data_IF_351274165114
#
_entry.id   IF_351274165114
#
_cell.length_a   1.000
_cell.length_b   1.000
_cell.length_c   1.000
_cell.angle_alpha   90.00
_cell.angle_beta   90.00
_cell.angle_gamma   90.00
#
_symmetry.space_group_name_H-M   'P 1'
#
loop_
_entity.id
_entity.type
_entity.pdbx_description
1 polymer ?
#
# COMPACT_ATOMS: atom_id res chain seq x y z
N UNK A 1 -5.16 57.95 26.16
CA UNK A 1 -5.64 57.18 27.07
C UNK A 1 -6.83 57.42 27.40
N UNK A 2 -7.67 56.41 26.74
CA UNK A 2 -9.26 56.70 27.18
C UNK A 2 -9.72 55.34 27.88
N UNK A 3 -10.64 55.72 28.79
CA UNK A 3 -11.29 54.65 29.66
C UNK A 3 -12.36 54.25 28.54
N UNK A 4 -11.71 52.22 28.50
CA UNK A 4 -13.27 51.95 28.19
C UNK A 4 -13.49 51.32 29.56
N UNK A 5 -14.73 52.18 29.84
CA UNK A 5 -15.71 51.76 30.99
C UNK A 5 -16.07 50.14 31.14
N UNK A 6 -15.75 49.42 32.06
CA UNK A 6 -16.77 48.70 32.86
C UNK A 6 -17.81 47.71 32.84
N UNK A 7 -18.63 47.99 31.29
CA UNK A 7 -19.80 47.28 30.70
C UNK A 7 -19.66 46.08 30.97
N UNK A 8 -18.39 45.54 30.62
CA UNK A 8 -18.13 43.84 30.67
C UNK A 8 -17.77 43.00 31.91
N UNK A 9 -17.66 43.23 33.04
CA UNK A 9 -17.59 43.26 34.45
C UNK A 9 -19.19 42.68 35.19
N UNK A 10 -20.08 43.30 34.32
CA UNK A 10 -21.44 43.37 35.55
C UNK A 10 -22.21 42.66 34.54
N UNK A 11 -21.85 42.45 33.11
CA UNK A 11 -22.90 41.44 32.35
C UNK A 11 -22.55 40.01 32.54
N UNK A 12 -20.72 39.82 33.03
CA UNK A 12 -20.30 38.14 33.21
C UNK A 12 -21.06 37.91 35.20
N UNK A 13 -20.81 39.02 35.55
CA UNK A 13 -21.49 38.78 36.82
C UNK A 13 -22.99 38.54 36.81
N UNK A 14 -23.51 39.18 36.44
CA UNK A 14 -25.60 38.94 36.47
C UNK A 14 -25.78 37.80 36.16
N UNK A 15 -24.89 36.74 35.08
CA UNK A 15 -25.14 35.33 35.11
C UNK A 15 -24.52 34.46 35.46
N UNK A 16 -24.54 34.22 36.64
CA UNK A 16 -23.99 33.27 37.74
C UNK A 16 -24.36 32.94 38.93
N UNK A 17 -25.28 32.65 39.23
CA UNK A 17 -25.71 32.01 40.53
C UNK A 17 -26.17 30.92 40.42
N UNK A 18 -26.38 30.00 40.54
CA UNK A 18 -26.87 28.28 40.31
C UNK A 18 -28.28 28.07 39.85
N UNK A 19 -28.01 27.14 38.55
CA UNK A 19 -29.01 26.81 37.49
C UNK A 19 -29.06 27.08 36.80
N UNK A 20 -28.62 26.39 35.49
CA UNK A 20 -28.92 26.63 33.96
C UNK A 20 -27.61 26.16 33.69
N UNK A 21 -26.48 26.03 33.34
CA UNK A 21 -25.15 25.30 32.81
C UNK A 21 -25.50 24.12 32.05
N UNK A 22 -26.42 24.34 31.59
CA UNK A 22 -26.98 23.09 30.69
C UNK A 22 -27.30 23.18 29.38
N UNK A 23 -26.38 24.10 28.41
CA UNK A 23 -26.50 24.73 26.97
C UNK A 23 -25.16 25.36 26.65
N UNK A 24 -24.59 25.22 25.37
CA UNK A 24 -22.79 25.71 25.86
C UNK A 24 -22.59 27.02 25.26
N UNK A 25 -22.34 27.85 26.29
CA UNK A 25 -21.36 29.11 26.19
C UNK A 25 -19.62 28.78 25.35
N UNK A 26 -19.72 27.16 24.57
CA UNK A 26 -18.17 26.92 24.54
C UNK A 26 -18.02 27.02 22.83
N UNK A 27 -19.01 27.44 21.93
CA UNK A 27 -19.15 26.97 20.38
C UNK A 27 -18.81 28.51 19.80
N UNK A 28 -19.20 29.42 20.16
CA UNK A 28 -18.81 31.02 19.80
C UNK A 28 -17.68 31.69 20.23
N UNK A 29 -17.80 31.94 21.58
CA UNK A 29 -16.82 32.83 21.96
C UNK A 29 -15.07 31.97 22.16
N UNK A 30 -15.17 30.85 22.32
CA UNK A 30 -13.80 30.14 21.74
C UNK A 30 -12.75 30.58 21.11
N UNK A 31 -13.34 30.76 19.93
CA UNK A 31 -12.79 31.08 18.78
C UNK A 31 -11.85 32.35 18.79
N UNK A 32 -11.94 33.54 20.03
CA UNK A 32 -11.55 34.67 20.22
C UNK A 32 -10.61 35.16 21.30
N UNK A 33 -10.99 34.04 22.27
CA UNK A 33 -10.39 34.46 23.74
C UNK A 33 -8.84 33.80 23.07
N UNK A 34 -8.01 35.11 23.69
CA UNK A 34 -6.29 34.98 23.82
C UNK A 34 -6.22 33.57 25.34
N UNK A 35 -5.41 32.94 24.77
CA UNK A 35 -4.67 31.78 25.64
C UNK A 35 -4.53 32.51 26.70
N UNK A 36 -3.27 33.95 26.56
CA UNK A 36 -3.00 33.83 27.49
C UNK A 36 -4.05 34.48 28.75
N UNK A 37 -4.83 35.79 28.25
CA UNK A 37 -5.91 35.83 29.11
C UNK A 37 -7.03 34.90 29.56
N UNK A 38 -7.00 34.56 28.86
CA UNK A 38 -8.22 32.95 29.56
C UNK A 38 -7.38 32.40 30.52
N UNK A 39 -6.05 32.11 30.56
CA UNK A 39 -5.20 31.82 32.11
C UNK A 39 -5.05 32.73 32.69
N UNK A 40 -4.68 33.96 32.46
CA UNK A 40 -4.95 35.07 33.29
C UNK A 40 -6.16 35.19 34.13
N UNK A 41 -7.49 34.96 33.35
CA UNK A 41 -8.48 34.99 34.28
C UNK A 41 -8.62 33.78 35.08
N UNK A 42 -8.81 32.58 34.43
CA UNK A 42 -8.61 31.30 35.55
C UNK A 42 -8.04 31.45 37.02
N UNK A 43 -6.33 32.08 36.92
CA UNK A 43 -5.52 32.59 37.61
C UNK A 43 -6.06 33.33 39.01
N UNK A 44 -6.52 34.78 38.08
CA UNK A 44 -7.32 35.44 39.23
C UNK A 44 -8.80 34.88 39.45
N UNK A 45 -9.08 34.09 39.24
CA UNK A 45 -10.45 33.92 39.75
C UNK A 45 -9.89 32.51 41.20
N UNK A 46 -8.97 31.77 40.89
CA UNK A 46 -7.94 30.49 41.88
C UNK A 46 -7.37 31.60 42.93
N UNK A 47 -7.09 32.90 42.25
CA UNK A 47 -6.09 33.94 44.06
C UNK A 47 -7.36 34.57 44.71
N UNK A 48 -8.44 34.87 44.34
CA UNK A 48 -9.92 35.50 45.26
C UNK A 48 -10.07 35.01 46.11
N UNK A 49 -8.89 35.17 47.72
CA UNK A 49 -9.21 34.48 48.27
C UNK A 49 -10.78 34.39 48.28
N UNK A 50 -11.93 34.64 48.11
CA UNK A 50 -13.47 34.57 48.10
C UNK A 50 -13.66 32.76 48.00
N UNK A 51 -12.96 32.34 47.09
CA UNK A 51 -12.55 31.05 46.76
C UNK A 51 -11.61 30.19 47.43
N UNK A 52 -11.95 30.06 48.99
CA UNK A 52 -11.23 28.75 49.39
C UNK A 52 -10.98 27.53 48.85
N UNK A 53 -10.71 27.06 47.71
CA UNK A 53 -10.60 26.17 47.36
C UNK A 53 -9.19 25.35 47.75
N UNK A 54 -9.46 24.35 48.37
CA UNK A 54 -7.51 23.49 48.60
C UNK A 54 -7.28 23.53 47.62
N UNK A 55 -5.88 23.70 47.18
CA UNK A 55 -5.04 23.25 46.09
C UNK A 55 -4.97 22.25 45.47
N UNK A 56 -5.73 21.77 44.38
CA UNK A 56 -6.03 20.48 44.02
C UNK A 56 -4.46 20.26 42.81
N UNK A 57 -3.73 20.00 43.49
CA UNK A 57 -2.29 19.54 42.73
C UNK A 57 -2.86 18.68 41.29
N UNK A 58 -2.68 19.45 40.04
CA UNK A 58 -2.47 19.00 38.52
C UNK A 58 -1.05 18.91 38.62
N UNK A 59 -0.62 17.78 38.64
CA UNK A 59 0.49 17.78 37.85
C UNK A 59 0.78 18.11 36.31
N UNK A 60 0.40 19.28 35.81
CA UNK A 60 1.12 19.34 34.56
C UNK A 60 2.44 19.61 34.72
N UNK A 61 3.09 18.21 33.45
CA UNK A 61 4.05 18.14 33.04
C UNK A 61 4.55 19.33 31.86
N UNK A 62 5.08 20.58 32.69
CA UNK A 62 5.14 21.68 32.05
C UNK A 62 6.31 21.45 31.04
N UNK A 63 6.96 20.46 31.07
CA UNK A 63 8.52 20.34 29.77
C UNK A 63 7.17 19.57 28.26
N UNK A 64 5.93 18.77 28.89
CA UNK A 64 5.47 18.66 27.40
C UNK A 64 4.89 19.94 26.62
N UNK A 65 4.47 20.94 27.24
CA UNK A 65 3.96 22.23 27.07
C UNK A 65 5.44 22.98 26.10
N UNK A 66 6.27 23.02 27.14
CA UNK A 66 7.57 24.10 26.43
C UNK A 66 7.71 23.28 25.08
N UNK A 67 8.53 21.86 25.51
CA UNK A 67 8.32 20.95 23.90
C UNK A 67 7.47 21.07 22.74
N UNK A 68 6.33 21.83 23.04
CA UNK A 68 5.12 21.79 22.15
C UNK A 68 5.24 23.68 21.61
N UNK A 69 6.17 23.96 21.25
CA UNK A 69 6.41 25.08 20.66
C UNK A 69 6.28 25.69 19.18
N UNK A 70 5.62 24.68 18.73
CA UNK A 70 4.63 24.86 17.59
C UNK A 70 3.56 24.20 16.96
N UNK A 71 3.18 23.73 18.63
CA UNK A 71 1.32 23.43 17.84
C UNK A 71 0.46 24.04 18.72
N UNK A 72 -0.19 23.91 17.66
CA UNK A 72 -1.59 25.22 18.47
C UNK A 72 -2.91 23.95 18.88
N UNK A 73 -3.45 24.48 19.86
CA UNK A 73 -4.96 23.90 20.35
C UNK A 73 -5.33 23.07 19.37
N UNK A 74 -5.54 23.80 18.37
CA UNK A 74 -6.68 22.99 17.28
C UNK A 74 -5.73 21.83 16.36
N UNK A 75 -4.76 21.96 16.70
CA UNK A 75 -4.21 21.05 15.57
C UNK A 75 -3.82 19.55 17.36
N UNK A 76 -3.73 19.74 18.08
CA UNK A 76 -4.02 18.64 19.38
C UNK A 76 -5.09 18.23 19.51
N UNK A 77 -5.78 19.25 18.93
CA UNK A 77 -7.41 18.75 19.00
C UNK A 77 -7.57 17.61 17.89
N UNK A 78 -7.49 18.08 16.54
CA UNK A 78 -7.32 17.31 15.51
C UNK A 78 -6.84 16.25 16.29
N UNK A 79 -5.79 15.99 16.62
CA UNK A 79 -4.91 14.92 16.56
C UNK A 79 -5.22 14.06 17.50
N UNK A 80 -6.01 14.27 18.68
CA UNK A 80 -6.88 13.41 19.44
C UNK A 80 -7.90 12.94 18.65
N UNK A 81 -8.56 13.68 17.24
CA UNK A 81 -9.75 13.23 16.49
C UNK A 81 -8.93 12.14 15.48
N UNK A 82 -7.84 11.98 15.16
CA UNK A 82 -7.57 11.01 14.27
C UNK A 82 -7.74 9.47 14.51
N UNK A 83 -8.60 9.10 13.90
CA UNK A 83 -9.28 7.80 13.37
C UNK A 83 -8.49 6.89 13.79
N UNK A 84 -9.18 5.90 14.77
CA UNK A 84 -8.18 4.37 14.64
C UNK A 84 -7.78 3.84 13.19
N UNK A 85 -8.59 3.82 12.59
CA UNK A 85 -8.88 3.65 11.43
C UNK A 85 -7.58 3.88 10.23
N UNK A 86 -7.69 5.50 10.32
CA UNK A 86 -6.45 6.08 9.31
C UNK A 86 -5.27 5.98 10.10
N UNK A 87 -5.18 5.56 11.47
CA UNK A 87 -3.98 5.13 12.17
C UNK A 87 -3.43 4.22 11.17
N UNK A 88 -4.09 2.96 11.28
CA UNK A 88 -4.21 1.46 10.82
C UNK A 88 -3.64 1.60 9.45
N UNK A 89 -4.43 2.14 8.76
CA UNK A 89 -3.93 2.91 7.28
C UNK A 89 -2.93 3.10 7.07
N UNK A 90 -2.19 4.13 8.07
CA UNK A 90 -0.91 5.02 7.69
C UNK A 90 0.11 3.48 8.12
N UNK A 91 -0.47 3.45 8.79
CA UNK A 91 1.28 2.02 9.55
C UNK A 91 1.01 1.02 8.40
N UNK A 92 0.06 0.25 8.28
CA UNK A 92 -0.22 -0.72 6.86
C UNK A 92 0.26 -0.36 5.79
N UNK A 93 0.24 1.15 5.12
CA UNK A 93 0.76 1.72 4.10
C UNK A 93 2.54 1.09 4.17
N UNK A 94 2.86 1.78 5.28
CA UNK A 94 4.30 2.36 5.55
C UNK A 94 4.56 0.63 5.97
N UNK A 95 4.28 -0.04 6.25
CA UNK A 95 4.70 -1.60 6.18
C UNK A 95 4.77 -2.58 5.01
N UNK A 96 4.00 -2.17 3.87
CA UNK A 96 3.68 -2.82 2.65
C UNK A 96 5.11 -1.86 2.09
N UNK A 97 5.18 -0.63 2.12
CA UNK A 97 5.97 0.47 0.84
C UNK A 97 7.06 1.17 1.29
N UNK A 98 7.16 0.94 2.73
CA UNK A 98 8.55 0.97 3.62
C UNK A 98 8.42 2.75 3.42
N UNK A 99 7.55 3.49 3.32
CA UNK A 99 7.24 4.84 3.73
C UNK A 99 6.28 5.59 3.19
N UNK A 100 5.34 6.50 3.71
CA UNK A 100 4.92 7.31 3.37
C UNK A 100 4.50 8.90 2.79
N UNK A 101 4.06 9.39 1.89
CA UNK A 101 4.32 11.04 2.06
C UNK A 101 3.40 11.60 2.50
N UNK A 102 4.09 13.20 2.32
CA UNK A 102 2.61 14.24 3.31
C UNK A 102 1.44 13.87 2.80
N UNK A 103 1.53 13.87 1.15
CA UNK A 103 0.62 14.07 0.52
C UNK A 103 -0.76 12.74 0.75
N UNK A 104 0.32 11.98 0.87
CA UNK A 104 -0.84 10.79 1.17
C UNK A 104 -1.42 11.00 2.23
N UNK A 105 -0.36 10.93 3.21
CA UNK A 105 -0.82 11.38 4.78
C UNK A 105 -2.03 11.81 5.01
N UNK A 106 -1.22 13.28 4.15
CA UNK A 106 -2.94 14.26 4.27
C UNK A 106 -4.33 13.81 4.04
N UNK A 107 -4.66 13.00 2.84
CA UNK A 107 -5.24 12.60 1.78
C UNK A 107 -6.05 11.67 3.09
N UNK A 108 -4.96 10.42 3.58
CA UNK A 108 -6.04 9.29 4.56
C UNK A 108 -6.57 10.15 5.99
N UNK A 109 -5.94 11.87 6.42
CA UNK A 109 -6.20 11.83 7.90
C UNK A 109 -7.33 12.93 7.63
N UNK A 110 -7.11 13.41 5.93
CA UNK A 110 -8.43 14.50 5.92
C UNK A 110 -8.02 15.67 6.85
N UNK A 111 -6.76 16.07 7.11
CA UNK A 111 -6.00 17.12 7.43
C UNK A 111 -4.85 17.99 6.74
N UNK A 112 -4.91 19.13 7.03
CA UNK A 112 -3.76 19.85 6.53
C UNK A 112 -2.52 19.18 6.90
N UNK A 113 -1.00 19.35 5.88
CA UNK A 113 0.07 19.64 5.84
C UNK A 113 0.54 19.52 7.18
N UNK A 114 0.71 20.15 8.26
CA UNK A 114 1.13 20.69 9.14
C UNK A 114 0.54 19.82 10.21
N UNK A 115 -0.84 19.42 10.40
CA UNK A 115 -1.84 18.22 11.48
C UNK A 115 -0.82 16.96 10.83
N UNK A 116 -0.26 16.42 9.58
CA UNK A 116 -0.12 15.82 9.09
C UNK A 116 1.26 15.08 9.26
N UNK A 117 1.71 15.89 8.84
CA UNK A 117 3.37 16.01 9.81
C UNK A 117 3.15 15.43 11.63
N UNK A 118 3.00 16.41 12.11
CA UNK A 118 2.54 15.91 13.40
C UNK A 118 1.62 14.98 14.20
N UNK A 119 0.79 14.71 13.09
CA UNK A 119 0.27 13.06 13.25
C UNK A 119 1.52 11.94 13.69
N UNK A 120 2.18 11.84 12.04
CA UNK A 120 3.24 11.24 11.42
C UNK A 120 4.15 11.18 12.95
N UNK A 121 4.42 12.32 13.04
CA UNK A 121 5.39 12.02 14.56
C UNK A 121 4.70 11.27 15.79
N UNK A 122 3.97 11.56 15.77
CA UNK A 122 2.98 10.56 17.56
C UNK A 122 2.73 9.34 17.10
N UNK A 123 2.80 8.92 15.40
CA UNK A 123 2.68 7.37 15.18
C UNK A 123 3.92 7.16 15.45
N UNK A 124 4.93 7.78 15.99
CA UNK A 124 6.59 7.22 16.10
C UNK A 124 7.45 6.89 14.41
N UNK A 125 6.77 8.31 14.14
CA UNK A 125 7.32 8.12 12.30
C UNK A 125 8.69 8.59 12.45
N UNK A 126 9.14 8.57 11.42
CA UNK A 126 10.22 9.68 11.17
C UNK A 126 10.34 9.91 9.72
N UNK A 127 10.72 11.60 9.62
CA UNK A 127 11.21 11.92 8.72
C UNK A 127 12.27 11.49 7.90
N UNK A 128 12.34 10.74 6.43
CA UNK A 128 13.20 10.60 5.89
C UNK A 128 14.25 11.82 4.96
N UNK A 129 13.03 11.86 4.48
CA UNK A 129 13.40 12.98 3.12
C UNK A 129 12.17 14.08 3.30
N UNK A 130 12.26 15.48 2.65
CA UNK A 130 11.18 16.82 2.62
C UNK A 130 9.93 16.22 2.64
N UNK A 131 9.65 14.90 1.53
CA UNK A 131 8.36 14.19 1.50
C UNK A 131 8.39 13.14 2.40
N UNK A 132 8.84 12.42 2.91
CA UNK A 132 8.86 11.04 3.20
C UNK A 132 8.88 11.01 4.56
N UNK A 133 8.10 9.86 5.19
CA UNK A 133 8.18 9.45 6.83
C UNK A 133 7.98 7.89 6.68
N UNK A 134 8.84 7.52 7.16
CA UNK A 134 8.92 5.47 7.88
C UNK A 134 8.98 5.60 9.50
N UNK A 135 9.04 4.51 9.63
CA UNK A 135 8.94 4.09 10.93
C UNK A 135 10.68 4.85 11.71
N UNK A 136 10.56 4.96 12.41
CA UNK A 136 11.61 5.58 13.53
C UNK A 136 12.41 4.39 13.79
N UNK A 137 11.91 3.54 14.39
CA UNK A 137 12.19 2.19 15.01
C UNK A 137 11.19 1.47 14.72
N UNK A 138 11.55 -0.38 15.05
CA UNK A 138 10.71 -1.30 15.27
C UNK A 138 10.86 -2.00 16.43
N UNK A 139 9.42 -1.79 17.34
CA UNK A 139 9.92 -2.80 18.56
C UNK A 139 10.24 -4.00 18.45
N UNK A 140 11.59 -4.57 18.77
CA UNK A 140 11.89 -5.70 18.95
C UNK A 140 11.37 -7.05 19.16
N UNK A 141 10.16 -6.41 20.44
CA UNK A 141 9.22 -7.32 21.11
C UNK A 141 7.70 -7.59 19.92
N UNK A 142 7.75 -6.67 18.88
CA UNK A 142 6.83 -7.21 17.56
C UNK A 142 7.28 -7.77 17.15
N UNK A 143 6.12 -8.96 15.92
CA UNK A 143 6.99 -9.73 15.50
C UNK A 143 6.64 -9.62 13.95
N UNK A 144 8.34 -8.75 13.79
CA UNK A 144 8.87 -7.96 12.71
C UNK A 144 9.08 -8.83 11.84
N UNK A 145 8.41 -10.28 11.88
CA UNK A 145 8.98 -11.97 10.74
C UNK A 145 8.11 -11.52 10.43
N UNK A 146 6.31 -10.61 10.36
CA UNK A 146 5.07 -10.61 9.74
C UNK A 146 5.54 -9.25 8.78
N UNK A 147 6.60 -8.37 8.41
CA UNK A 147 6.11 -7.28 7.92
C UNK A 147 6.27 -7.79 6.37
N UNK A 148 5.05 -7.12 5.34
CA UNK A 148 5.43 -7.52 4.02
C UNK A 148 6.60 -7.27 3.20
N UNK A 149 7.65 -6.30 3.67
CA UNK A 149 8.60 -6.05 3.03
C UNK A 149 9.90 -7.26 3.50
N UNK A 150 10.06 -7.36 4.83
CA UNK A 150 10.60 -8.25 4.91
C UNK A 150 10.72 -9.61 4.30
N UNK A 151 9.51 -10.04 4.25
CA UNK A 151 9.07 -11.74 3.76
C UNK A 151 9.12 -11.31 2.37
N UNK A 152 9.04 -10.26 1.54
CA UNK A 152 9.55 -10.05 -0.09
C UNK A 152 10.76 -10.28 0.08
N UNK A 153 11.63 -9.29 0.84
CA UNK A 153 13.07 -9.03 1.02
C UNK A 153 13.82 -10.45 1.16
N UNK A 154 13.32 -11.49 2.41
CA UNK A 154 14.10 -12.80 2.54
C UNK A 154 13.44 -13.91 1.00
N UNK A 155 12.56 -13.48 0.80
CA UNK A 155 11.94 -14.59 -0.50
C UNK A 155 13.00 -14.36 -1.67
N UNK A 156 13.26 -13.25 -1.77
CA UNK A 156 14.39 -12.77 -3.35
C UNK A 156 16.11 -13.11 -2.42
N UNK A 157 16.09 -13.06 -1.20
CA UNK A 157 17.77 -13.59 -0.53
C UNK A 157 17.91 -15.04 -0.75
N UNK A 158 16.74 -15.74 -0.74
CA UNK A 158 16.48 -17.04 -0.76
C UNK A 158 16.51 -17.78 -1.82
N UNK A 159 16.59 -16.91 -2.69
CA UNK A 159 17.02 -17.53 -4.27
C UNK A 159 18.57 -16.95 -4.82
N UNK A 160 18.63 -15.55 -4.22
CA UNK A 160 19.85 -15.01 -4.89
C UNK A 160 20.37 -14.03 -3.88
N UNK A 161 21.51 -14.83 -2.86
CA UNK A 161 22.04 -14.27 -1.37
C UNK A 161 22.08 -13.16 -1.25
N UNK A 162 22.83 -12.48 -2.66
CA UNK A 162 23.30 -10.85 -2.41
C UNK A 162 22.63 -10.01 -3.87
N UNK A 163 21.56 -8.93 -3.40
CA UNK A 163 21.22 -8.45 -4.91
C UNK A 163 21.61 -7.05 -4.78
N UNK A 164 21.78 -6.77 -6.12
CA UNK A 164 21.88 -4.99 -6.28
C UNK A 164 20.61 -3.90 -5.73
N UNK A 165 20.76 -3.13 -5.00
CA UNK A 165 19.51 -2.18 -4.08
C UNK A 165 18.63 -1.93 -4.94
N UNK A 166 18.91 -1.74 -7.14
CA UNK A 166 17.78 -1.58 -7.31
C UNK A 166 16.98 -2.49 -7.81
N UNK A 167 17.66 -3.91 -8.06
CA UNK A 167 17.23 -4.69 -8.53
C UNK A 167 16.18 -4.91 -7.23
N UNK A 168 16.99 -5.65 -5.85
CA UNK A 168 16.14 -5.67 -4.68
C UNK A 168 14.89 -5.01 -4.62
N UNK A 169 14.60 -3.10 -4.94
CA UNK A 169 13.87 -2.96 -4.89
C UNK A 169 12.68 -2.83 -5.54
N UNK A 170 13.11 -3.27 -7.05
CA UNK A 170 11.88 -3.24 -8.03
C UNK A 170 11.04 -4.63 -7.60
N UNK A 171 11.97 -5.37 -6.97
CA UNK A 171 11.26 -6.81 -6.63
C UNK A 171 10.61 -6.61 -4.98
N UNK A 172 10.68 -5.65 -4.57
CA UNK A 172 9.70 -5.16 -3.23
C UNK A 172 8.21 -4.21 -3.74
N UNK A 173 8.70 -3.72 -5.04
CA UNK A 173 7.75 -3.08 -5.58
C UNK A 173 6.54 -4.26 -6.01
N UNK A 174 7.25 -4.58 -6.78
CA UNK A 174 6.12 -5.88 -7.68
C UNK A 174 5.46 -6.71 -6.93
N UNK A 175 5.73 -6.72 -5.47
CA UNK A 175 5.13 -7.36 -4.38
C UNK A 175 4.28 -6.39 -3.62
N UNK A 176 4.47 -4.95 -3.41
CA UNK A 176 3.48 -4.21 -3.13
C UNK A 176 2.48 -4.02 -3.82
N UNK A 177 2.58 -4.10 -5.28
CA UNK A 177 1.99 -3.81 -6.75
C UNK A 177 0.63 -4.21 -6.03
N UNK A 178 0.34 -5.32 -5.90
CA UNK A 178 -1.33 -5.93 -5.53
C UNK A 178 -2.19 -4.90 -4.37
N UNK A 179 -1.44 -3.79 -3.34
CA UNK A 179 -2.15 -3.25 -2.59
C UNK A 179 -1.29 -1.59 -2.96
N UNK A 180 -0.44 -1.19 -3.57
CA UNK A 180 -0.29 0.20 -3.54
C UNK A 180 0.49 0.12 -5.00
N UNK A 181 0.14 1.44 -5.58
CA UNK A 181 0.96 1.77 -7.35
C UNK A 181 2.36 1.63 -6.84
N UNK A 182 2.90 2.17 -5.82
CA UNK A 182 4.38 2.59 -5.50
C UNK A 182 4.89 1.88 -4.47
N UNK A 183 5.89 1.61 -3.96
CA UNK A 183 6.65 1.78 -2.64
C UNK A 183 7.73 3.31 -3.20
N UNK A 184 7.91 3.53 -1.69
CA UNK A 184 8.90 4.64 -1.18
C UNK A 184 9.97 4.50 -2.38
N UNK A 185 10.93 5.44 -2.45
CA UNK A 185 11.96 5.72 -3.15
C UNK A 185 13.32 4.45 -3.00
N UNK A 186 14.03 4.44 -3.51
CA UNK A 186 15.20 3.81 -3.27
C UNK A 186 16.40 4.14 -1.80
N UNK A 187 16.33 5.88 -1.83
CA UNK A 187 16.95 6.55 -0.48
C UNK A 187 16.21 5.84 0.50
N UNK A 188 14.57 6.22 0.63
CA UNK A 188 13.95 5.89 2.08
C UNK A 188 14.04 4.32 2.12
N UNK A 189 13.52 3.39 1.36
CA UNK A 189 13.90 2.24 1.25
C UNK A 189 15.12 1.76 1.78
N UNK A 190 16.38 2.56 1.58
CA UNK A 190 17.94 2.05 1.90
C UNK A 190 17.81 2.39 3.51
N UNK A 191 16.96 3.59 4.15
CA UNK A 191 17.13 3.99 5.71
C UNK A 191 16.16 2.64 6.34
N UNK A 192 15.64 1.80 5.75
CA UNK A 192 14.13 0.63 6.15
C UNK A 192 14.83 -0.51 6.21
N UNK A 193 15.50 -1.17 5.36
CA UNK A 193 16.28 -1.98 5.47
C UNK A 193 17.12 -2.60 6.43
N UNK A 194 17.83 -2.11 7.00
CA UNK A 194 18.90 -2.58 7.74
C UNK A 194 17.69 -2.31 9.42
N UNK A 195 16.84 -1.75 9.38
CA UNK A 195 15.55 -2.33 10.65
C UNK A 195 14.80 -3.58 10.50
N UNK A 196 14.76 -3.81 8.92
CA UNK A 196 14.04 -5.03 8.62
C UNK A 196 15.57 -6.37 8.80
N UNK A 197 16.48 -5.85 8.81
CA UNK A 197 17.37 -7.06 9.13
C UNK A 197 18.33 -7.31 7.94
N UNK A 198 18.17 -6.49 6.90
CA UNK A 198 18.72 -6.66 5.57
C UNK A 198 20.23 -5.70 5.88
N UNK A 199 21.47 -6.33 5.72
CA UNK A 199 22.47 -5.17 5.35
C UNK A 199 22.73 -4.50 3.82
N UNK A 200 23.37 -3.14 3.80
CA UNK A 200 23.49 -2.67 2.74
C UNK A 200 24.94 -2.40 2.65
N UNK A 201 25.89 -2.84 1.50
CA UNK A 201 27.44 -2.94 1.32
C UNK A 201 27.48 -2.13 -0.03
N UNK A 202 28.04 -1.32 0.06
CA UNK A 202 28.19 -0.95 -1.59
C UNK A 202 26.70 -0.56 -1.95
N UNK A 203 26.26 -1.18 -2.72
CA UNK A 203 24.96 -1.07 -3.58
C UNK A 203 24.30 -2.76 -3.58
N UNK A 204 24.73 -3.85 -2.86
CA UNK A 204 24.05 -4.92 -2.48
C UNK A 204 23.11 -4.71 -1.49
N UNK A 205 22.34 -5.76 -1.42
CA UNK A 205 21.63 -6.08 -0.14
C UNK A 205 21.50 -7.70 0.28
N UNK A 206 21.84 -7.49 1.33
CA UNK A 206 21.74 -9.28 1.60
C UNK A 206 21.49 -8.97 3.34
N UNK A 207 21.31 -10.40 3.45
CA UNK A 207 20.76 -10.72 5.01
C UNK A 207 21.38 -11.39 5.93
N UNK A 208 22.29 -11.13 7.04
CA UNK A 208 22.25 -12.43 7.83
C UNK A 208 21.59 -13.51 9.19
N UNK A 209 20.03 -13.10 8.43
CA UNK A 209 19.10 -13.70 8.83
C UNK A 209 19.09 -15.47 9.09
N UNK A 210 18.60 -16.05 9.94
CA UNK A 210 19.05 -17.39 9.60
C UNK A 210 17.75 -18.00 9.05
N UNK A 211 16.67 -17.70 9.22
CA UNK A 211 15.23 -17.54 8.20
C UNK A 211 15.27 -17.57 6.67
N UNK A 212 15.90 -18.29 6.05
CA UNK A 212 15.31 -18.45 5.06
C UNK A 212 13.75 -17.48 4.29
N UNK A 213 13.53 -17.35 3.49
CA UNK A 213 12.63 -16.66 3.24
C UNK A 213 11.05 -18.30 2.42
N UNK A 214 10.46 -17.64 3.22
CA UNK A 214 9.53 -19.00 3.28
C UNK A 214 9.08 -18.90 1.71
N UNK A 215 8.87 -19.83 0.52
CA UNK A 215 8.54 -20.24 -0.36
C UNK A 215 6.77 -20.65 -0.72
N UNK A 216 6.04 -19.75 -1.43
CA UNK A 216 5.42 -20.63 -1.95
C UNK A 216 5.14 -21.65 -2.58
N UNK A 217 4.20 -22.85 -2.62
CA UNK A 217 4.17 -23.56 -3.69
C UNK A 217 4.10 -23.15 -4.92
N UNK A 218 3.78 -22.78 -5.30
CA UNK A 218 3.71 -21.39 -6.75
C UNK A 218 4.90 -20.55 -6.77
N UNK A 219 5.67 -20.02 -6.02
CA UNK A 219 7.12 -19.56 -6.67
C UNK A 219 8.16 -21.06 -6.31
N UNK A 220 7.93 -22.19 -5.71
CA UNK A 220 8.62 -23.53 -6.13
C UNK A 220 8.12 -23.82 -7.44
N UNK A 221 7.26 -23.84 -7.98
CA UNK A 221 6.85 -24.02 -9.34
C UNK A 221 7.39 -23.59 -10.42
N UNK A 222 7.54 -22.16 -9.74
CA UNK A 222 7.77 -21.38 -11.07
C UNK A 222 9.87 -21.01 -10.96
N UNK A 223 10.29 -21.60 -10.15
CA UNK A 223 12.05 -21.78 -9.60
C UNK A 223 12.17 -22.90 -10.44
N UNK A 224 11.48 -24.04 -10.37
CA UNK A 224 11.71 -25.33 -11.02
C UNK A 224 11.94 -25.20 -12.54
N UNK A 225 10.32 -24.30 -12.91
CA UNK A 225 10.27 -23.98 -14.11
C UNK A 225 11.39 -23.29 -15.01
N UNK A 226 11.73 -22.41 -14.29
CA UNK A 226 12.52 -21.59 -14.62
C UNK A 226 14.41 -22.54 -15.32
N UNK A 227 14.07 -23.12 -13.89
CA UNK A 227 15.57 -23.84 -13.94
C UNK A 227 15.68 -25.24 -14.86
N UNK A 228 15.13 -25.66 -14.96
CA UNK A 228 14.56 -26.88 -16.26
C UNK A 228 14.83 -26.33 -17.55
N UNK A 229 14.45 -25.09 -18.06
CA UNK A 229 14.78 -24.37 -19.29
C UNK A 229 15.54 -23.49 -19.18
N UNK A 230 16.96 -24.06 -18.15
CA UNK A 230 18.52 -23.54 -18.25
C UNK A 230 18.00 -21.55 -17.95
N UNK A 231 17.32 -21.15 -17.21
CA UNK A 231 17.21 -20.18 -16.37
C UNK A 231 16.91 -19.24 -16.83
N UNK A 232 16.01 -19.65 -18.54
CA UNK A 232 14.81 -18.43 -18.70
C UNK A 232 13.75 -19.11 -19.05
N UNK A 233 12.60 -19.05 -18.96
CA UNK A 233 10.42 -19.94 -19.17
C UNK A 233 10.22 -19.10 -19.45
N UNK A 234 9.60 -19.68 -20.70
CA UNK A 234 8.10 -18.88 -20.96
C UNK A 234 7.16 -19.22 -20.31
N UNK A 235 5.70 -18.16 -20.46
CA UNK A 235 4.90 -18.72 -19.78
C UNK A 235 3.91 -20.34 -19.95
N UNK A 236 4.56 -20.84 -20.97
CA UNK A 236 4.10 -21.94 -21.53
C UNK A 236 4.51 -23.21 -20.51
N UNK A 237 5.93 -23.12 -20.50
CA UNK A 237 6.92 -23.83 -19.67
C UNK A 237 6.52 -24.09 -18.08
N UNK A 238 6.45 -22.61 -17.81
CA UNK A 238 5.89 -22.37 -16.14
C UNK A 238 4.75 -22.75 -16.32
N UNK A 239 3.52 -22.59 -16.73
CA UNK A 239 2.17 -23.45 -16.86
C UNK A 239 2.24 -24.81 -17.28
N UNK A 240 2.85 -25.69 -17.52
CA UNK A 240 2.88 -27.08 -17.70
C UNK A 240 3.51 -27.50 -16.35
N UNK A 241 4.87 -26.75 -15.32
CA UNK A 241 5.52 -27.41 -14.18
C UNK A 241 4.52 -26.71 -13.57
N UNK A 242 3.31 -25.61 -13.32
CA UNK A 242 2.66 -25.31 -12.21
C UNK A 242 0.94 -26.64 -12.47
N UNK A 243 0.86 -27.30 -13.74
CA UNK A 243 -0.04 -28.24 -13.96
C UNK A 243 0.80 -29.99 -13.27
N UNK A 244 1.98 -29.81 -13.45
CA UNK A 244 2.66 -31.25 -13.06
C UNK A 244 2.51 -31.54 -11.49
N UNK A 245 2.69 -29.81 -11.17
CA UNK A 245 2.75 -29.70 -9.35
C UNK A 245 1.21 -29.69 -9.35
N UNK A 246 0.10 -30.31 -9.74
CA UNK A 246 -1.07 -29.83 -9.69
C UNK A 246 -2.00 -28.53 -9.05
N UNK A 247 -1.31 -27.25 -9.32
CA UNK A 247 -1.41 -25.96 -9.26
C UNK A 247 -2.58 -25.84 -10.46
N UNK A 248 -3.37 -24.09 -9.72
CA UNK A 248 -4.47 -23.85 -10.70
C UNK A 248 -3.60 -23.38 -11.68
N UNK A 249 -4.01 -22.96 -13.50
CA UNK A 249 -3.63 -22.28 -14.23
C UNK A 249 -3.83 -20.85 -13.65
N UNK A 250 -4.48 -20.49 -13.92
CA UNK A 250 -4.56 -19.04 -13.15
C UNK A 250 -3.97 -18.06 -11.99
N UNK A 251 -3.20 -19.38 -11.42
CA UNK A 251 -2.50 -18.84 -10.07
C UNK A 251 -1.34 -18.94 -11.03
N UNK A 252 -0.88 -18.85 -12.25
CA UNK A 252 0.58 -19.06 -12.83
C UNK A 252 0.49 -16.99 -13.55
N UNK A 253 -0.31 -16.64 -13.60
CA UNK A 253 -0.74 -15.31 -13.69
C UNK A 253 -0.69 -14.37 -12.55
N UNK A 254 -1.20 -14.98 -11.85
CA UNK A 254 -1.43 -14.41 -9.96
C UNK A 254 0.29 -14.52 -9.78
N UNK A 255 1.36 -15.14 -9.72
CA UNK A 255 2.08 -15.70 -9.12
C UNK A 255 3.61 -14.87 -10.27
N UNK A 256 3.04 -14.68 -11.43
CA UNK A 256 4.27 -14.37 -11.93
C UNK A 256 4.24 -12.59 -12.18
N UNK A 257 2.63 -11.71 -11.14
CA UNK A 257 2.74 -10.34 -11.50
C UNK A 257 2.70 -10.36 -10.03
N UNK A 258 3.00 -11.04 -8.78
CA UNK A 258 3.44 -10.44 -7.64
C UNK A 258 4.76 -10.91 -6.86
N UNK A 259 5.14 -12.09 -7.30
CA UNK A 259 5.87 -12.62 -6.54
C UNK A 259 7.12 -11.89 -6.88
N UNK A 260 8.15 -11.75 -5.91
CA UNK A 260 9.38 -10.64 -5.94
C UNK A 260 10.53 -11.23 -6.19
N UNK A 261 10.43 -13.07 -7.02
CA UNK A 261 11.73 -13.54 -7.21
C UNK A 261 11.72 -13.93 -9.05
N UNK A 262 10.84 -13.42 -9.56
CA UNK A 262 10.75 -13.32 -10.58
C UNK A 262 10.38 -11.81 -11.75
N UNK A 263 11.30 -11.88 -12.82
CA UNK A 263 11.51 -10.65 -13.73
C UNK A 263 11.39 -10.99 -14.79
N UNK A 264 10.84 -10.27 -15.78
CA UNK A 264 10.66 -10.81 -17.75
C UNK A 264 11.82 -10.29 -18.09
N UNK A 265 12.27 -11.28 -18.73
CA UNK A 265 12.98 -11.11 -19.41
C UNK A 265 13.10 -10.84 -21.20
N UNK A 266 12.15 -11.48 -21.45
CA UNK A 266 11.40 -10.19 -23.14
C UNK A 266 9.79 -10.50 -22.81
N UNK A 267 9.34 -10.38 -23.98
CA UNK A 267 7.70 -11.14 -24.00
C UNK A 267 7.90 -12.23 -23.79
N UNK A 268 6.27 -12.49 -22.59
CA UNK A 268 5.95 -13.81 -22.90
C UNK A 268 7.38 -14.67 -22.23
N UNK A 269 8.60 -14.25 -21.76
CA UNK A 269 9.58 -14.93 -21.04
C UNK A 269 9.59 -14.10 -19.92
N UNK A 270 10.58 -15.79 -18.79
CA UNK A 270 10.54 -15.11 -17.53
C UNK A 270 11.81 -15.84 -17.01
N UNK A 271 12.71 -15.45 -15.88
CA UNK A 271 13.75 -15.19 -15.40
C UNK A 271 13.83 -15.14 -13.81
N UNK A 272 14.48 -15.77 -12.88
CA UNK A 272 14.71 -15.45 -11.81
C UNK A 272 15.30 -14.13 -11.50
N UNK A 273 15.18 -13.21 -10.36
CA UNK A 273 15.66 -11.68 -10.19
C UNK A 273 17.00 -11.97 -9.22
N UNK A 274 17.55 -11.55 -10.17
CA UNK A 274 19.11 -11.25 -10.08
C UNK A 274 20.26 -12.41 -10.71
N UNK A 275 19.50 -13.05 -11.82
CA UNK A 275 20.51 -14.02 -12.39
C UNK A 275 20.75 -13.17 -13.55
N UNK A 276 21.77 -13.30 -14.32
CA UNK A 276 22.31 -12.31 -15.56
C UNK A 276 22.14 -13.77 -16.46
N UNK A 277 21.41 -13.16 -17.73
CA UNK A 277 21.37 -13.58 -18.58
C UNK A 277 22.00 -13.37 -20.15
N UNK A 278 22.17 -14.78 -20.91
CA UNK A 278 23.18 -14.54 -22.22
C UNK A 278 21.97 -14.26 -23.28
N UNK A 279 22.45 -13.40 -23.80
CA UNK A 279 21.41 -13.62 -25.35
C UNK A 279 20.98 -14.74 -26.15
N UNK A 280 21.95 -15.37 -26.01
CA UNK A 280 21.51 -16.90 -26.33
C UNK A 280 20.85 -17.58 -25.97
N UNK A 281 20.40 -17.84 -24.72
CA UNK A 281 19.73 -17.99 -23.45
C UNK A 281 17.89 -17.55 -23.58
N UNK A 282 18.33 -16.44 -24.23
CA UNK A 282 17.09 -16.06 -24.40
C UNK A 282 16.61 -16.28 -25.96
N UNK A 283 17.33 -16.04 -26.76
CA UNK A 283 16.99 -16.83 -28.48
C UNK A 283 16.73 -18.30 -28.24
N UNK A 284 17.45 -18.60 -27.42
CA UNK A 284 16.95 -20.47 -27.54
C UNK A 284 15.66 -20.67 -26.61
N UNK A 285 15.61 -19.78 -25.76
CA UNK A 285 14.11 -20.27 -24.98
C UNK A 285 13.21 -19.22 -26.49
N UNK A 286 12.79 -18.31 -27.15
CA UNK A 286 12.62 -18.00 -28.07
C UNK A 286 12.22 -19.35 -29.22
N UNK A 287 13.25 -19.91 -29.29
CA UNK A 287 13.19 -20.67 -30.27
C UNK A 287 12.09 -22.10 -29.94
N UNK A 288 12.48 -22.23 -28.33
CA UNK A 288 11.64 -23.75 -27.96
C UNK A 288 10.11 -22.85 -27.75
N UNK A 289 10.07 -21.90 -27.62
CA UNK A 289 8.62 -21.32 -27.60
C UNK A 289 8.36 -22.01 -29.28
N UNK A 290 7.29 -22.75 -29.22
CA UNK A 290 6.46 -23.64 -30.21
C UNK A 290 6.17 -22.24 -30.61
N UNK A 291 6.15 -21.79 -32.20
CA UNK A 291 5.79 -20.65 -32.68
C UNK A 291 4.26 -21.06 -33.34
N UNK A 292 3.07 -20.34 -32.13
CA UNK A 292 2.15 -20.64 -32.18
C UNK A 292 1.82 -18.93 -32.75
N UNK A 293 1.09 -19.18 -33.91
CA UNK A 293 0.52 -17.64 -34.68
C UNK A 293 0.42 -16.59 -33.88
N UNK A 294 1.05 -15.41 -34.34
CA UNK A 294 0.65 -14.55 -33.08
C UNK A 294 -0.75 -13.70 -33.60
N UNK A 295 -0.93 -14.38 -34.80
CA UNK A 295 -1.99 -13.86 -35.09
C UNK A 295 -3.50 -14.51 -34.85
N UNK A 296 -4.24 -13.51 -34.28
CA UNK A 296 -5.46 -13.82 -33.32
C UNK A 296 -6.64 -13.91 -35.09
N UNK A 297 -6.79 -15.25 -34.96
CA UNK A 297 -7.68 -15.96 -36.13
C UNK A 297 -8.85 -14.86 -35.38
N UNK A 298 -9.38 -13.95 -36.06
CA UNK A 298 -11.14 -13.98 -35.82
C UNK A 298 -11.72 -13.85 -36.71
N UNK A 299 -12.90 -15.38 -36.54
CA UNK A 299 -13.65 -15.39 -37.63
C UNK A 299 -14.71 -15.44 -37.32
N UNK A 300 -15.79 -14.11 -38.20
CA UNK A 300 -17.23 -13.68 -38.25
C UNK A 300 -18.38 -14.79 -38.79
N UNK A 301 -19.05 -14.76 -38.15
CA UNK A 301 -20.09 -16.33 -38.79
C UNK A 301 -21.29 -15.36 -38.95
N UNK A 302 -21.86 -16.23 -40.05
CA UNK A 302 -23.13 -15.59 -40.44
C UNK A 302 -24.24 -15.80 -39.35
N UNK A 303 -24.25 -16.57 -38.63
CA UNK A 303 -24.49 -16.78 -37.26
C UNK A 303 -24.51 -15.90 -36.01
N UNK A 304 -23.67 -15.04 -36.19
CA UNK A 304 -23.51 -14.07 -35.01
C UNK A 304 -22.51 -14.68 -34.43
N UNK A 305 -21.66 -15.30 -34.47
CA UNK A 305 -21.43 -15.96 -33.41
C UNK A 305 -19.44 -15.47 -34.14
N UNK A 306 -18.58 -14.82 -33.04
CA UNK A 306 -17.24 -14.59 -33.62
C UNK A 306 -16.51 -15.23 -32.67
N UNK A 307 -15.68 -15.88 -33.98
CA UNK A 307 -14.63 -17.51 -33.00
C UNK A 307 -13.46 -16.58 -33.12
N UNK A 308 -12.82 -16.40 -31.68
CA UNK A 308 -11.69 -15.96 -31.85
C UNK A 308 -10.59 -17.29 -31.45
N UNK A 309 -9.49 -17.36 -32.10
CA UNK A 309 -8.25 -18.10 -32.16
C UNK A 309 -7.23 -17.75 -31.30
N UNK A 310 -6.82 -18.35 -30.04
CA UNK A 310 -5.66 -17.50 -29.64
C UNK A 310 -4.63 -18.60 -28.90
N UNK A 311 -3.33 -18.24 -29.26
CA UNK A 311 -2.34 -19.08 -28.45
C UNK A 311 -2.30 -19.04 -26.86
N UNK A 312 -2.18 -19.49 -26.14
CA UNK A 312 -2.06 -19.94 -24.70
C UNK A 312 -1.10 -18.87 -24.51
N UNK A 313 -0.07 -18.43 -24.90
CA UNK A 313 0.67 -17.48 -24.83
C UNK A 313 0.23 -15.99 -25.07
N UNK A 314 -0.61 -15.53 -25.81
CA UNK A 314 -1.54 -14.41 -25.98
C UNK A 314 -2.53 -14.59 -24.78
N UNK A 315 -3.53 -15.51 -24.41
CA UNK A 315 -4.27 -15.20 -23.94
C UNK A 315 -3.80 -14.60 -22.63
N UNK A 316 -1.94 -15.53 -22.17
CA UNK A 316 -1.39 -15.46 -20.68
C UNK A 316 -0.84 -14.29 -21.07
N UNK A 317 -0.28 -13.62 -22.03
CA UNK A 317 0.29 -12.15 -22.00
C UNK A 317 -0.92 -11.13 -21.66
N UNK A 318 -1.80 -10.92 -22.28
CA UNK A 318 -2.84 -10.43 -21.84
C UNK A 318 -3.87 -11.18 -20.69
N UNK A 319 -3.45 -11.63 -19.84
CA UNK A 319 -3.65 -12.18 -18.55
C UNK A 319 -5.15 -12.74 -18.60
N UNK A 320 -5.42 -13.29 -19.74
CA UNK A 320 -6.77 -13.81 -19.60
C UNK A 320 -7.79 -12.62 -20.11
N UNK A 321 -7.49 -11.79 -20.35
CA UNK A 321 -8.20 -10.72 -21.31
C UNK A 321 -8.00 -10.84 -22.72
N UNK A 322 -9.03 -10.23 -23.71
CA UNK A 322 -8.37 -10.39 -25.29
C UNK A 322 -9.26 -9.16 -25.35
N UNK A 323 -8.19 -8.43 -26.19
CA UNK A 323 -7.81 -7.11 -26.88
C UNK A 323 -9.10 -7.42 -28.54
N UNK A 324 -10.22 -6.50 -28.22
CA UNK A 324 -11.38 -6.59 -29.52
C UNK A 324 -10.89 -5.98 -30.32
N UNK A 325 -9.72 -5.89 -30.80
CA UNK A 325 -8.53 -4.99 -31.61
C UNK A 325 -9.40 -5.34 -33.08
N UNK A 326 -9.99 -5.22 -33.83
CA UNK A 326 -10.60 -5.37 -35.12
C UNK A 326 -12.03 -6.06 -34.99
N UNK A 327 -12.62 -5.99 -33.87
CA UNK A 327 -14.01 -6.62 -33.76
C UNK A 327 -14.77 -5.73 -33.76
N UNK A 328 -15.37 -5.19 -35.14
CA UNK A 328 -16.37 -4.07 -34.91
C UNK A 328 -17.85 -4.21 -34.19
N UNK A 329 -18.07 -2.72 -33.61
CA UNK A 329 -19.47 -3.69 -33.09
C UNK A 329 -19.82 -4.20 -31.78
N UNK A 330 -18.91 -4.43 -30.78
CA UNK A 330 -19.65 -6.19 -29.76
C UNK A 330 -20.63 -5.00 -29.32
N UNK A 331 -21.84 -4.97 -29.22
CA UNK A 331 -22.64 -4.22 -28.48
C UNK A 331 -24.08 -5.67 -27.81
N UNK A 332 -24.36 -5.04 -26.63
CA UNK A 332 -25.41 -6.32 -25.96
C UNK A 332 -24.36 -7.31 -25.09
N UNK A 333 -25.28 -8.40 -24.68
CA UNK A 333 -25.08 -9.36 -24.11
C UNK A 333 -24.57 -10.46 -24.89
N UNK A 334 -23.66 -11.27 -24.54
CA UNK A 334 -22.33 -12.03 -25.24
C UNK A 334 -22.42 -12.78 -24.55
N UNK A 335 -22.82 -14.48 -24.86
CA UNK A 335 -22.36 -15.77 -24.16
C UNK A 335 -20.48 -16.38 -24.71
N UNK A 336 -19.78 -16.63 -23.72
CA UNK A 336 -19.16 -17.12 -24.15
C UNK A 336 -18.77 -18.88 -24.17
N UNK A 337 -18.55 -19.76 -24.77
CA UNK A 337 -18.51 -21.29 -25.19
C UNK A 337 -17.01 -21.54 -25.17
N UNK A 338 -16.60 -22.54 -24.54
CA UNK A 338 -15.51 -23.46 -25.01
C UNK A 338 -15.63 -24.65 -25.20
N UNK A 339 -15.57 -25.02 -26.53
CA UNK A 339 -16.04 -26.70 -26.94
C UNK A 339 -17.43 -26.97 -26.98
N UNK A 340 -17.95 -25.95 -27.06
CA UNK A 340 -19.44 -25.57 -27.49
C UNK A 340 -20.38 -26.23 -25.98
N UNK A 341 -19.39 -25.72 -25.06
CA UNK A 341 -20.18 -25.67 -23.89
C UNK A 341 -20.25 -24.44 -23.24
N UNK A 342 -21.43 -24.07 -22.77
CA UNK A 342 -21.63 -22.54 -21.82
C UNK A 342 -20.78 -22.38 -21.13
N UNK A 343 -19.80 -21.34 -21.22
CA UNK A 343 -18.26 -20.93 -20.58
C UNK A 343 -18.85 -20.37 -19.28
N UNK A 344 -19.67 -18.76 -20.10
CA UNK A 344 -20.18 -18.10 -18.97
C UNK A 344 -20.95 -17.07 -20.07
N UNK A 345 -20.85 -15.07 -19.76
CA UNK A 345 -21.12 -13.99 -20.04
C UNK A 345 -19.52 -13.21 -20.21
N UNK A 346 -19.95 -12.63 -21.72
CA UNK A 346 -19.05 -11.56 -21.97
C UNK A 346 -19.05 -10.67 -21.35
N UNK A 347 -18.33 -9.54 -20.49
CA UNK A 347 -18.65 -8.27 -20.60
C UNK A 347 -17.58 -7.71 -21.08
N UNK A 348 -17.64 -6.66 -21.92
CA UNK A 348 -17.13 -6.05 -22.82
C UNK A 348 -17.03 -4.13 -22.17
N UNK A 349 -15.92 -3.79 -22.01
CA UNK A 349 -15.12 -3.00 -21.86
C UNK A 349 -14.36 -2.15 -22.62
N UNK A 350 -14.81 -1.23 -23.44
CA UNK A 350 -14.52 -0.41 -24.71
C UNK A 350 -13.59 -0.95 -25.61
N UNK A 351 -12.43 -1.49 -25.35
CA UNK A 351 -11.32 -2.17 -26.03
C UNK A 351 -11.02 -4.08 -25.55
N UNK A 352 -11.62 -4.56 -24.62
CA UNK A 352 -11.55 -5.71 -23.65
C UNK A 352 -12.91 -6.67 -23.44
N UNK A 353 -12.22 -8.06 -23.88
CA UNK A 353 -13.27 -8.79 -23.22
C UNK A 353 -13.14 -9.81 -22.41
N UNK A 354 -13.82 -10.12 -21.65
CA UNK A 354 -13.59 -11.30 -20.53
C UNK A 354 -14.65 -11.99 -20.34
N UNK A 355 -14.44 -13.42 -20.86
CA UNK A 355 -15.08 -14.45 -20.13
C UNK A 355 -15.55 -14.65 -18.57
N UNK A 356 -16.25 -14.09 -17.91
CA UNK A 356 -16.82 -14.74 -16.24
C UNK A 356 -17.87 -15.90 -16.26
N UNK A 357 -17.17 -16.84 -15.47
CA UNK A 357 -17.48 -18.20 -15.31
C UNK A 357 -18.95 -17.85 -14.92
N UNK A 358 -19.89 -18.97 -15.18
CA UNK A 358 -21.66 -18.78 -14.46
C UNK A 358 -21.44 -18.45 -13.29
N UNK A 359 -21.60 -17.36 -12.41
CA UNK A 359 -22.04 -17.30 -10.83
C UNK A 359 -23.21 -18.31 -10.52
N UNK A 360 -22.22 -19.13 -10.02
CA UNK A 360 -23.13 -20.27 -9.25
C UNK A 360 -23.95 -19.28 -8.08
N UNK A 361 -25.51 -18.75 -8.51
CA UNK A 361 -26.46 -18.52 -7.79
C UNK A 361 -26.53 -19.31 -6.19
N UNK A 362 -26.32 -18.76 -5.36
CA UNK A 362 -26.19 -19.52 -4.09
C UNK A 362 -27.82 -19.92 -4.06
N UNK A 363 -27.64 -21.71 -3.81
CA UNK A 363 -28.66 -22.25 -3.28
C UNK A 363 -29.43 -21.15 -2.30
N UNK A 364 -30.63 -21.06 -2.86
CA UNK A 364 -31.91 -20.86 -1.96
C UNK A 364 -31.82 -22.04 -0.78
#
# INVERSE_FOLDING_TARGET
MRSLEIGSKEILMQKGFLGKFSEPLAKEHIKNLDLLETLICWLNLLSDKRYSLQPIEFSVDISNLVRSGKMSIKDRTTLLNVSPKSRRQIKRKILFTGGITIKEATKILSVDERVAVLALESLNMKKIDKDWFSFKDLDDDKNNSKIPLRIAGLKMLAIFPELEIGVFHEGLRKHSGRFYTNIAPVHVISHVLPMLGFNINSTKVSTHLPTKGVLSQSERALISAINKNQGVASFLEIAEEFFLQRLSLPAVSVTLKRSPIAEKADEGLYKLRGTDLSWQQVEDAKKRQKRFSQDSEVTYGLDGVVRMRLTVSSYAFLTGVVGSYGIRELSGSWSVTHDDKPFGEAKIDDVYLWGSPPLKRGGA
#
